data_IF_270088250697
#
_entry.id   IF_270088250697
#
_cell.length_a   1.000
_cell.length_b   1.000
_cell.length_c   1.000
_cell.angle_alpha   90.00
_cell.angle_beta   90.00
_cell.angle_gamma   90.00
#
_symmetry.space_group_name_H-M   'P 1'
#
loop_
_entity.id
_entity.type
_entity.pdbx_description
1 polymer ?
#
# COMPACT_ATOMS: atom_id res chain seq x y z
N UNK A 1 27.91 -6.31 -1.47
CA UNK A 1 29.07 -8.14 -1.82
C UNK A 1 29.22 -7.97 -3.65
N UNK A 2 30.69 -8.19 -3.82
CA UNK A 2 30.88 -7.88 -5.26
C UNK A 2 30.16 -9.06 -6.36
N UNK A 3 29.46 -8.53 -7.25
CA UNK A 3 28.92 -9.68 -8.53
C UNK A 3 30.04 -9.34 -9.46
N UNK A 4 30.62 -10.53 -9.80
CA UNK A 4 30.90 -10.21 -11.45
C UNK A 4 30.30 -10.80 -12.47
N UNK A 5 29.86 -9.93 -13.51
CA UNK A 5 29.17 -9.70 -14.16
C UNK A 5 29.98 -10.00 -15.39
N UNK A 6 29.61 -11.45 -15.89
CA UNK A 6 30.38 -11.67 -17.20
C UNK A 6 29.59 -12.21 -18.40
N UNK A 7 30.01 -10.88 -18.78
CA UNK A 7 29.15 -10.80 -20.87
C UNK A 7 29.36 -11.30 -21.53
N UNK A 8 28.87 -12.66 -21.76
CA UNK A 8 29.37 -13.43 -22.96
C UNK A 8 28.51 -12.42 -24.09
N UNK A 9 29.00 -11.68 -25.06
CA UNK A 9 28.64 -11.41 -26.40
C UNK A 9 29.16 -12.62 -27.62
N UNK A 10 27.93 -13.34 -27.83
CA UNK A 10 28.31 -14.51 -28.63
C UNK A 10 27.72 -13.33 -30.18
N UNK A 11 28.96 -12.59 -30.50
CA UNK A 11 29.16 -12.10 -31.71
C UNK A 11 29.66 -12.97 -32.47
N UNK A 12 30.35 -13.71 -32.66
CA UNK A 12 30.99 -14.52 -33.59
C UNK A 12 30.83 -15.80 -33.26
N UNK A 13 30.75 -16.83 -33.74
CA UNK A 13 31.29 -18.35 -33.76
C UNK A 13 31.33 -18.73 -32.18
N UNK A 14 30.89 -20.32 -31.91
CA UNK A 14 31.08 -20.85 -30.80
C UNK A 14 32.65 -20.78 -30.11
N UNK A 15 33.68 -21.16 -31.18
CA UNK A 15 34.91 -20.57 -30.55
C UNK A 15 35.68 -19.88 -30.61
N UNK A 16 35.12 -18.52 -30.36
CA UNK A 16 35.56 -17.64 -30.38
C UNK A 16 36.51 -17.05 -29.47
N UNK A 17 37.53 -16.11 -29.46
CA UNK A 17 38.38 -15.84 -27.96
C UNK A 17 37.55 -15.41 -26.89
N UNK A 18 37.78 -15.57 -25.81
CA UNK A 18 36.82 -15.56 -24.68
C UNK A 18 37.75 -13.55 -23.86
N UNK A 19 37.18 -12.53 -24.59
CA UNK A 19 37.61 -11.35 -23.74
C UNK A 19 37.61 -11.26 -22.72
N UNK A 20 38.38 -10.97 -21.37
CA UNK A 20 38.87 -10.54 -20.39
C UNK A 20 38.25 -8.98 -20.25
N UNK A 21 37.21 -8.33 -19.91
CA UNK A 21 37.00 -6.92 -20.58
C UNK A 21 37.68 -6.68 -18.66
N UNK A 22 37.81 -5.23 -18.81
CA UNK A 22 38.66 -4.74 -17.37
C UNK A 22 36.96 -5.05 -16.41
N UNK A 23 37.82 -5.03 -14.97
CA UNK A 23 36.60 -4.85 -14.11
C UNK A 23 35.71 -3.38 -14.17
N UNK A 24 34.48 -3.55 -14.53
CA UNK A 24 33.64 -2.80 -14.04
C UNK A 24 33.20 -2.89 -13.20
N UNK A 25 33.16 -1.44 -12.09
CA UNK A 25 31.84 -1.95 -11.21
C UNK A 25 30.84 -1.52 -11.32
N UNK A 26 29.96 -2.32 -11.35
CA UNK A 26 28.53 -2.07 -11.52
C UNK A 26 27.57 -1.79 -10.63
N UNK A 27 27.06 -0.70 -10.21
CA UNK A 27 26.22 -0.34 -9.07
C UNK A 27 24.92 -1.01 -9.54
N UNK A 28 24.47 -2.04 -8.87
CA UNK A 28 23.31 -2.42 -8.94
C UNK A 28 22.31 -1.28 -8.38
N UNK A 29 21.63 -0.72 -9.02
CA UNK A 29 20.67 0.47 -8.77
C UNK A 29 19.29 -0.11 -8.36
N UNK A 30 19.24 -1.40 -8.69
CA UNK A 30 17.85 -2.38 -8.59
C UNK A 30 17.93 -3.51 -7.50
N UNK A 31 17.28 -2.95 -5.97
CA UNK A 31 17.48 -4.34 -5.37
C UNK A 31 16.61 -5.22 -5.47
N UNK A 32 16.08 -5.28 -7.03
CA UNK A 32 14.91 -6.46 -7.34
C UNK A 32 16.16 -8.23 -7.05
N UNK A 33 16.82 -8.21 -6.90
CA UNK A 33 18.07 -8.71 -7.27
C UNK A 33 18.62 -9.44 -6.34
N UNK A 34 17.97 -9.43 -4.62
CA UNK A 34 18.62 -10.25 -3.36
C UNK A 34 17.36 -11.02 -3.46
N UNK A 35 18.25 -12.42 -3.48
CA UNK A 35 17.57 -13.69 -3.63
C UNK A 35 16.94 -13.95 -2.76
N UNK A 36 15.62 -13.58 -2.33
CA UNK A 36 14.30 -13.77 -2.05
C UNK A 36 13.70 -14.98 -2.63
N UNK A 37 13.20 -15.77 -1.90
CA UNK A 37 12.52 -17.08 -2.73
C UNK A 37 10.90 -16.14 -3.47
N UNK A 38 11.13 -15.08 -3.43
CA UNK A 38 9.59 -14.56 -3.82
C UNK A 38 10.17 -13.75 -5.26
N UNK A 39 9.66 -13.71 -6.25
CA UNK A 39 9.39 -12.87 -7.66
C UNK A 39 9.08 -11.48 -7.53
N UNK A 40 9.67 -10.46 -6.63
CA UNK A 40 9.14 -8.95 -6.66
C UNK A 40 8.00 -8.20 -7.97
N UNK A 41 7.12 -8.31 -7.47
CA UNK A 41 5.99 -6.91 -8.70
C UNK A 41 6.53 -6.79 -9.76
N UNK A 42 8.10 -6.45 -9.95
CA UNK A 42 8.66 -5.48 -11.06
C UNK A 42 9.17 -6.69 -11.99
N UNK A 43 9.66 -7.82 -11.24
CA UNK A 43 10.01 -9.33 -11.62
C UNK A 43 9.06 -9.94 -12.64
N UNK A 44 7.96 -9.91 -11.75
CA UNK A 44 6.42 -10.74 -12.43
C UNK A 44 6.16 -9.41 -13.70
N UNK A 45 6.01 -8.68 -13.76
CA UNK A 45 5.58 -7.80 -14.51
C UNK A 45 6.63 -7.05 -15.70
N UNK A 46 8.11 -7.77 -15.73
CA UNK A 46 9.00 -7.67 -16.11
C UNK A 46 9.52 -5.66 -16.37
N UNK A 47 9.41 -5.13 -15.44
CA UNK A 47 8.95 -3.59 -15.30
C UNK A 47 10.20 -3.21 -14.25
N UNK A 48 11.64 -2.38 -14.70
CA UNK A 48 12.12 -2.40 -14.14
C UNK A 48 12.86 -0.39 -14.10
N UNK A 49 13.30 0.16 -13.65
CA UNK A 49 14.19 1.49 -13.66
C UNK A 49 15.05 1.83 -14.57
N UNK A 50 14.89 2.56 -15.18
CA UNK A 50 15.91 3.45 -16.22
C UNK A 50 17.52 2.62 -15.40
N UNK A 51 18.35 3.22 -16.77
CA UNK A 51 19.55 3.12 -16.67
C UNK A 51 19.88 4.30 -15.56
N UNK A 52 19.47 4.90 -15.48
CA UNK A 52 20.13 6.29 -14.59
C UNK A 52 19.55 5.72 -13.08
N UNK A 53 18.83 5.02 -12.63
CA UNK A 53 18.12 4.38 -11.58
C UNK A 53 16.67 4.65 -11.54
N UNK A 54 16.27 4.64 -10.27
CA UNK A 54 14.73 4.87 -10.02
C UNK A 54 14.74 6.15 -9.63
N UNK A 55 13.42 6.93 -9.95
CA UNK A 55 12.59 8.17 -9.47
C UNK A 55 13.44 8.23 -8.04
N UNK A 56 13.73 9.37 -7.47
CA UNK A 56 13.96 9.54 -5.70
C UNK A 56 13.13 8.91 -4.49
N UNK A 57 11.75 8.98 -5.12
CA UNK A 57 10.36 8.48 -4.32
C UNK A 57 10.50 7.31 -4.14
N UNK A 58 11.59 6.25 -5.23
CA UNK A 58 11.34 4.96 -5.56
C UNK A 58 12.74 4.57 -5.09
N UNK A 59 13.47 5.11 -4.33
CA UNK A 59 14.90 4.37 -3.75
C UNK A 59 14.24 3.76 -2.71
N UNK A 60 15.39 2.84 -2.34
CA UNK A 60 16.23 2.29 -1.50
C UNK A 60 17.44 2.61 -0.64
N UNK A 61 17.42 3.51 0.21
CA UNK A 61 19.24 4.00 1.09
C UNK A 61 19.57 2.38 1.62
N UNK A 62 21.02 2.63 1.59
CA UNK A 62 21.75 1.67 2.31
C UNK A 62 21.12 1.68 3.68
N UNK A 63 20.99 2.89 4.16
CA UNK A 63 20.98 3.49 5.72
C UNK A 63 19.88 3.81 5.69
N UNK A 64 19.23 3.58 7.09
CA UNK A 64 18.06 4.30 7.18
C UNK A 64 17.87 5.75 7.69
N UNK A 65 18.69 6.51 7.81
CA UNK A 65 19.28 8.06 7.80
C UNK A 65 19.06 8.13 6.26
N UNK A 66 19.13 7.71 5.25
CA UNK A 66 18.27 7.95 3.79
C UNK A 66 17.08 8.43 3.88
N UNK A 67 16.24 7.79 4.16
CA UNK A 67 14.90 7.91 4.50
C UNK A 67 14.69 9.28 4.90
N UNK A 68 13.44 10.09 4.13
CA UNK A 68 12.49 11.15 4.58
C UNK A 68 11.61 11.22 4.90
N UNK A 69 10.84 12.16 5.41
CA UNK A 69 9.32 12.66 4.91
C UNK A 69 9.36 14.67 4.60
N UNK A 70 8.65 14.66 3.65
CA UNK A 70 8.73 16.29 3.91
C UNK A 70 6.70 16.84 4.25
N UNK A 71 6.17 16.17 5.13
CA UNK A 71 4.79 16.11 5.20
C UNK A 71 5.11 16.86 6.42
N UNK A 72 4.01 17.53 6.31
CA UNK A 72 3.87 18.36 7.91
C UNK A 72 3.21 17.16 8.95
N UNK A 73 3.54 16.79 9.95
CA UNK A 73 2.93 15.51 10.55
C UNK A 73 2.53 16.55 11.98
N UNK A 74 1.22 17.45 11.53
CA UNK A 74 0.58 17.91 12.74
C UNK A 74 -0.85 16.70 13.25
N UNK A 75 -1.04 15.84 12.66
CA UNK A 75 -2.32 14.74 13.18
C UNK A 75 -0.98 14.13 14.20
N UNK A 76 0.01 13.68 13.82
CA UNK A 76 1.24 12.77 14.96
C UNK A 76 1.55 14.02 15.88
N UNK A 77 1.66 14.95 15.69
CA UNK A 77 1.96 15.72 17.41
C UNK A 77 0.48 16.14 17.99
N UNK A 78 -0.24 16.52 16.77
CA UNK A 78 -1.56 16.22 18.15
C UNK A 78 -1.75 14.76 18.94
N UNK A 79 -1.39 13.46 18.22
CA UNK A 79 -1.76 12.27 18.66
C UNK A 79 -0.97 12.14 19.68
N UNK A 80 0.74 12.66 19.61
CA UNK A 80 1.91 12.66 20.71
C UNK A 80 1.25 13.54 22.18
N UNK A 81 0.90 14.68 21.71
CA UNK A 81 0.26 15.34 22.63
C UNK A 81 -1.04 14.63 23.70
N UNK A 82 -1.61 14.70 22.81
CA UNK A 82 -2.86 13.68 23.85
C UNK A 82 -2.75 12.73 24.56
N UNK A 83 -1.83 11.92 24.17
CA UNK A 83 -1.46 10.92 24.99
C UNK A 83 -0.19 11.49 26.05
N UNK A 84 0.12 12.59 25.88
CA UNK A 84 0.90 12.98 27.08
C UNK A 84 2.50 12.70 26.95
N UNK A 85 2.57 12.49 25.88
CA UNK A 85 4.21 12.13 25.79
C UNK A 85 5.15 13.88 25.20
N UNK A 86 4.49 14.59 24.98
CA UNK A 86 5.24 15.88 25.10
C UNK A 86 4.75 17.09 25.69
N UNK A 87 4.94 17.76 26.14
CA UNK A 87 5.39 18.84 27.30
C UNK A 87 4.93 20.19 26.43
N UNK A 88 3.39 20.45 26.48
CA UNK A 88 2.74 21.86 26.23
C UNK A 88 2.70 22.99 27.28
N UNK A 89 3.15 22.92 28.10
CA UNK A 89 2.99 23.77 29.56
C UNK A 89 3.20 24.82 28.64
N UNK A 90 4.09 25.47 27.77
CA UNK A 90 4.45 26.79 27.19
C UNK A 90 3.69 27.38 26.20
N UNK A 91 2.80 26.44 25.42
CA UNK A 91 1.73 26.54 24.93
C UNK A 91 0.02 27.38 25.68
N UNK A 92 -0.40 28.66 25.04
CA UNK A 92 -1.57 28.89 25.46
C UNK A 92 -2.69 28.59 25.22
N UNK A 93 -2.51 27.80 23.77
CA UNK A 93 -4.07 26.71 23.41
C UNK A 93 -3.45 25.21 23.70
N UNK A 94 -2.77 25.71 24.78
CA UNK A 94 -2.49 23.33 25.18
C UNK A 94 -1.62 23.01 24.30
N UNK A 95 -1.12 23.33 22.84
CA UNK A 95 -0.79 22.54 21.92
C UNK A 95 -1.74 21.98 20.71
N UNK A 96 -2.97 22.38 20.77
CA UNK A 96 -4.19 21.53 20.24
C UNK A 96 -5.09 22.60 19.23
N UNK A 97 -5.33 22.04 18.08
CA UNK A 97 -6.58 23.51 16.80
C UNK A 97 -7.81 23.04 18.41
N UNK A 98 -7.86 24.44 18.40
CA UNK A 98 -9.82 24.63 19.04
C UNK A 98 -10.86 23.43 18.19
N UNK A 99 -11.38 22.88 19.26
CA UNK A 99 -12.45 22.13 18.40
C UNK A 99 -11.79 21.02 17.54
N UNK A 100 -10.65 20.51 17.33
CA UNK A 100 -10.07 19.17 16.99
C UNK A 100 -8.89 18.71 17.83
N UNK A 101 -8.95 17.62 19.15
CA UNK A 101 -8.80 17.42 19.83
C UNK A 101 -6.93 16.44 19.19
N UNK A 102 -7.50 16.06 17.67
CA UNK A 102 -5.96 15.30 17.28
C UNK A 102 -5.31 15.73 16.15
N UNK A 103 -5.45 17.31 15.99
CA UNK A 103 -4.31 18.09 15.23
C UNK A 103 -4.22 19.25 16.43
N UNK A 104 -2.24 19.06 15.89
CA UNK A 104 -1.83 20.06 17.23
C UNK A 104 -1.85 21.42 16.19
N UNK A 105 -1.70 22.37 17.31
CA UNK A 105 -1.35 23.90 16.78
C UNK A 105 -0.06 24.14 16.19
N UNK A 106 0.14 25.49 15.81
CA UNK A 106 1.43 25.92 15.41
C UNK A 106 2.51 25.56 16.49
N UNK A 107 1.44 26.20 17.78
CA UNK A 107 2.65 26.19 19.00
C UNK A 107 2.91 24.39 19.33
N UNK A 108 1.92 23.61 19.40
CA UNK A 108 1.85 22.21 19.77
C UNK A 108 3.15 21.92 18.91
N UNK A 109 3.16 21.83 17.67
CA UNK A 109 4.31 21.15 16.18
C UNK A 109 5.41 22.11 16.72
N UNK A 110 5.80 22.96 16.90
CA UNK A 110 7.18 23.95 17.24
C UNK A 110 7.39 22.62 18.75
N UNK A 111 6.60 22.21 19.98
CA UNK A 111 7.25 21.82 21.03
C UNK A 111 7.73 20.28 20.89
N UNK A 112 6.88 19.80 19.90
CA UNK A 112 6.83 18.78 19.42
C UNK A 112 7.42 17.51 18.51
N UNK A 113 8.04 18.72 17.78
CA UNK A 113 9.02 18.64 17.07
C UNK A 113 10.02 17.39 17.02
N UNK A 114 11.00 17.72 18.16
CA UNK A 114 12.05 16.54 18.53
C UNK A 114 10.90 15.27 18.59
N UNK A 115 10.23 15.14 18.93
CA UNK A 115 9.60 13.63 19.31
C UNK A 115 8.50 13.02 18.42
N UNK A 116 8.43 14.45 17.28
CA UNK A 116 8.03 13.62 15.66
C UNK A 116 8.64 13.40 14.90
N UNK A 117 9.76 14.01 14.90
CA UNK A 117 10.96 13.25 14.28
C UNK A 117 11.46 11.75 14.79
N UNK A 118 11.49 11.55 15.82
CA UNK A 118 12.10 10.55 16.80
C UNK A 118 10.85 9.65 16.55
N UNK A 119 9.87 10.00 16.11
CA UNK A 119 8.53 9.02 16.16
C UNK A 119 8.53 8.63 14.77
N UNK A 120 8.24 9.23 13.47
CA UNK A 120 8.72 9.22 12.38
C UNK A 120 10.38 8.15 11.72
N UNK A 121 10.67 8.45 12.38
CA UNK A 121 12.06 7.34 12.14
C UNK A 121 12.12 6.37 12.73
N UNK A 122 11.37 5.90 13.19
CA UNK A 122 11.30 4.77 14.27
C UNK A 122 11.10 3.48 13.40
N UNK A 123 10.58 3.51 12.44
CA UNK A 123 9.58 2.44 11.54
C UNK A 123 11.12 2.31 10.61
N UNK A 124 12.05 3.53 10.12
CA UNK A 124 12.98 3.35 9.07
C UNK A 124 14.06 2.01 8.74
N UNK A 125 14.22 1.46 10.00
CA UNK A 125 14.85 0.55 9.78
C UNK A 125 14.27 -0.67 9.26
N UNK A 126 12.81 -1.21 9.92
CA UNK A 126 11.77 -2.64 9.63
C UNK A 126 11.46 -1.81 8.06
N UNK A 127 11.50 -0.19 7.51
CA UNK A 127 11.04 -0.49 6.29
C UNK A 127 12.23 -0.63 5.24
N UNK A 128 13.62 -0.37 5.60
CA UNK A 128 14.85 -0.68 4.97
C UNK A 128 14.71 -2.19 4.77
N UNK A 129 14.78 -2.98 6.04
CA UNK A 129 14.61 -4.64 6.09
C UNK A 129 13.71 -5.23 4.98
N UNK A 130 12.41 -4.60 5.17
CA UNK A 130 10.94 -5.08 4.28
C UNK A 130 11.46 -4.87 3.43
N UNK A 131 11.65 -3.53 2.67
CA UNK A 131 11.84 -3.16 1.07
C UNK A 131 12.96 -4.07 0.66
N UNK A 132 14.01 -4.46 1.61
CA UNK A 132 15.10 -5.41 0.26
C UNK A 132 14.38 -7.09 0.37
N UNK A 133 13.54 -7.61 1.35
CA UNK A 133 12.65 -8.25 1.58
C UNK A 133 12.04 -8.61 0.36
N UNK A 134 11.32 -7.81 0.00
CA UNK A 134 9.82 -7.75 -0.88
C UNK A 134 10.02 -6.78 -2.20
N UNK A 135 10.91 -6.34 -2.69
CA UNK A 135 11.47 -5.13 -3.47
C UNK A 135 10.16 -4.14 -3.58
N UNK A 136 9.64 -3.72 -2.52
CA UNK A 136 8.95 -2.72 -2.35
C UNK A 136 10.04 -1.57 -2.38
N UNK A 137 9.99 -0.38 -2.79
CA UNK A 137 10.93 0.76 -2.28
C UNK A 137 10.68 1.26 -0.97
N UNK A 138 11.58 1.50 -0.30
CA UNK A 138 12.06 1.84 0.84
C UNK A 138 10.84 3.58 1.38
N UNK A 139 11.65 4.11 0.11
CA UNK A 139 11.17 5.79 0.27
C UNK A 139 9.43 5.30 -0.16
N UNK A 140 8.78 4.74 -1.10
CA UNK A 140 7.75 4.88 -1.39
C UNK A 140 6.87 4.02 0.18
N UNK A 141 7.30 3.33 0.77
CA UNK A 141 6.33 2.75 1.66
C UNK A 141 6.42 3.74 3.17
N UNK A 142 7.78 4.92 3.23
CA UNK A 142 8.20 6.02 4.08
C UNK A 142 6.87 7.18 3.58
N UNK A 143 7.13 7.26 2.40
CA UNK A 143 5.64 8.39 1.62
C UNK A 143 4.24 8.43 2.18
N UNK A 144 4.19 6.74 1.98
CA UNK A 144 2.58 6.25 1.78
C UNK A 144 2.16 6.35 3.07
N UNK A 145 2.87 5.98 4.36
CA UNK A 145 2.78 6.23 5.69
C UNK A 145 2.40 7.42 6.32
N UNK A 146 3.58 8.51 5.64
CA UNK A 146 3.48 9.62 5.96
C UNK A 146 2.03 10.10 5.20
N UNK A 147 1.78 9.87 4.55
CA UNK A 147 0.31 10.09 3.75
C UNK A 147 -0.70 9.79 4.50
N UNK A 148 -0.66 8.71 4.96
CA UNK A 148 -2.01 7.72 5.36
C UNK A 148 -1.99 7.99 6.68
N UNK A 149 -1.62 7.89 7.35
CA UNK A 149 -1.47 7.67 8.87
C UNK A 149 -0.06 8.99 9.86
N UNK A 150 0.32 9.26 8.65
CA UNK A 150 1.61 10.85 9.73
C UNK A 150 2.42 9.62 10.62
N UNK A 151 2.68 8.32 10.22
CA UNK A 151 3.32 7.24 10.82
C UNK A 151 2.40 7.24 12.28
N UNK A 152 1.35 7.50 12.44
CA UNK A 152 0.26 6.73 13.67
C UNK A 152 -0.16 5.50 13.34
N UNK A 153 0.19 4.63 14.14
CA UNK A 153 -0.30 2.98 13.57
C UNK A 153 -1.35 2.66 14.28
N UNK A 154 -2.32 3.39 14.67
CA UNK A 154 -3.57 2.81 15.85
C UNK A 154 -4.52 3.09 14.73
N UNK A 155 -5.80 3.14 15.16
CA UNK A 155 -6.98 3.75 14.37
C UNK A 155 -7.42 5.18 14.62
N UNK A 156 -7.84 5.55 13.64
CA UNK A 156 -8.67 6.73 13.33
C UNK A 156 -10.28 6.53 14.21
N UNK A 157 -10.20 7.67 15.20
CA UNK A 157 -11.52 7.19 16.18
C UNK A 157 -12.75 7.09 15.31
N UNK A 158 -12.93 7.74 13.83
CA UNK A 158 -14.28 7.98 13.60
C UNK A 158 -14.53 6.61 12.18
N UNK A 159 -12.91 6.04 11.56
CA UNK A 159 -13.07 5.14 10.51
C UNK A 159 -12.15 3.95 10.80
N UNK A 160 -13.19 2.89 9.95
CA UNK A 160 -12.85 1.57 10.54
C UNK A 160 -10.96 0.75 9.95
N UNK A 161 -10.28 1.66 9.58
CA UNK A 161 -9.07 2.05 8.94
C UNK A 161 -7.71 2.00 9.75
N UNK A 162 -6.77 0.83 10.23
CA UNK A 162 -5.78 0.24 11.16
C UNK A 162 -4.59 0.28 9.94
N UNK A 163 -3.55 0.78 11.65
CA UNK A 163 -2.39 0.93 11.06
C UNK A 163 -1.27 1.91 10.10
N UNK A 164 0.02 1.65 10.11
CA UNK A 164 0.88 2.45 9.11
C UNK A 164 0.16 3.41 8.05
N UNK A 165 -0.30 2.00 7.04
CA UNK A 165 -1.04 2.55 5.84
C UNK A 165 -2.80 2.60 5.96
N UNK A 166 -3.01 2.36 7.03
CA UNK A 166 -4.63 2.77 6.61
C UNK A 166 -5.65 1.43 6.07
N UNK A 167 -5.07 0.28 6.95
CA UNK A 167 -5.79 -0.73 6.54
C UNK A 167 -7.14 -1.12 6.44
N UNK A 168 -8.08 -1.20 5.50
CA UNK A 168 -9.55 -1.36 5.32
C UNK A 168 -9.96 -2.87 5.13
N UNK A 169 -11.25 -3.89 5.26
CA UNK A 169 -11.45 -4.77 5.24
C UNK A 169 -10.96 -5.17 3.72
N UNK A 170 -10.91 -3.55 2.45
CA UNK A 170 -10.83 -4.12 1.07
C UNK A 170 -9.78 -4.55 1.15
N UNK A 171 -8.79 -3.60 1.95
CA UNK A 171 -7.49 -3.86 1.72
C UNK A 171 -6.91 -5.16 2.02
N UNK A 172 -7.26 -5.92 2.76
CA UNK A 172 -7.28 -6.74 3.40
C UNK A 172 -7.70 -7.90 2.55
N UNK A 173 -8.97 -7.83 2.11
CA UNK A 173 -8.99 -8.68 0.93
C UNK A 173 -7.91 -8.84 -0.26
N UNK A 174 -7.49 -7.51 -0.53
CA UNK A 174 -6.98 -7.33 -1.80
C UNK A 174 -5.45 -8.28 -1.62
N UNK A 175 -4.98 -7.87 -0.51
CA UNK A 175 -3.85 -8.39 0.30
C UNK A 175 -3.86 -10.06 0.06
N UNK A 176 -5.01 -10.77 0.86
CA UNK A 176 -4.96 -12.19 0.53
C UNK A 176 -5.38 -12.44 -0.75
N UNK A 177 -6.10 -11.88 -1.73
CA UNK A 177 -6.48 -12.10 -3.03
C UNK A 177 -5.53 -12.28 -3.87
N UNK A 178 -4.54 -11.23 -4.02
CA UNK A 178 -3.84 -10.54 -4.55
C UNK A 178 -2.07 -11.03 -4.51
N UNK A 179 -1.98 -12.09 -3.00
CA UNK A 179 -0.44 -12.29 -2.43
C UNK A 179 -0.62 -13.72 -2.15
N UNK A 180 -0.64 -14.44 -2.74
CA UNK A 180 -0.70 -16.04 -2.64
C UNK A 180 0.35 -16.45 -1.57
N UNK A 181 1.43 -15.28 -1.70
CA UNK A 181 2.57 -16.25 -1.09
C UNK A 181 2.13 -15.75 0.37
N UNK A 182 1.86 -14.53 0.86
CA UNK A 182 0.93 -13.80 2.30
C UNK A 182 -0.10 -14.95 2.80
N UNK A 183 -0.97 -14.99 1.96
CA UNK A 183 -1.89 -15.42 2.01
C UNK A 183 -1.70 -17.27 3.08
N UNK A 184 -0.89 -17.82 1.83
CA UNK A 184 -0.32 -19.60 2.37
C UNK A 184 0.32 -19.40 3.60
N UNK A 185 0.99 -18.08 4.55
CA UNK A 185 1.67 -17.65 5.73
C UNK A 185 0.65 -16.79 6.79
N UNK A 186 -0.68 -16.49 5.97
CA UNK A 186 -1.32 -15.89 7.06
C UNK A 186 -2.11 -16.76 7.31
N UNK A 187 -2.91 -17.59 6.63
CA UNK A 187 -4.69 -18.07 6.73
C UNK A 187 -4.06 -19.14 7.95
N UNK A 188 -3.28 -20.33 8.06
CA UNK A 188 -3.17 -21.04 9.31
C UNK A 188 -2.95 -20.73 10.46
N UNK A 189 -2.82 -19.15 10.64
CA UNK A 189 -2.46 -18.46 12.12
C UNK A 189 -4.43 -18.64 12.31
N UNK A 190 -5.10 -18.46 11.34
CA UNK A 190 -6.54 -17.87 11.45
C UNK A 190 -7.55 -19.41 11.40
N UNK A 191 -7.16 -20.22 10.18
CA UNK A 191 -7.80 -20.97 9.88
C UNK A 191 -7.26 -22.37 10.06
N UNK A 192 -7.83 -23.62 9.53
CA UNK A 192 -7.21 -25.04 9.59
C UNK A 192 -6.76 -25.11 8.65
N UNK A 193 -5.15 -25.30 8.51
CA UNK A 193 -4.57 -26.07 7.29
C UNK A 193 -5.04 -26.09 5.56
N UNK A 194 -6.21 -27.46 6.15
CA UNK A 194 -6.78 -27.64 4.85
C UNK A 194 -7.74 -26.97 4.10
N UNK A 195 -7.73 -26.01 5.09
CA UNK A 195 -8.83 -24.68 4.29
C UNK A 195 -8.28 -23.89 3.22
N UNK A 196 -6.96 -23.36 4.12
CA UNK A 196 -5.93 -22.58 3.59
C UNK A 196 -5.22 -23.30 1.99
N UNK A 197 -5.31 -24.73 1.99
CA UNK A 197 -4.85 -25.30 1.17
C UNK A 197 -5.61 -24.85 -0.15
N UNK A 198 -6.99 -24.98 0.29
CA UNK A 198 -7.48 -24.48 -0.94
C UNK A 198 -7.36 -23.35 -2.03
N UNK A 199 -6.88 -22.23 -1.05
CA UNK A 199 -6.84 -20.81 -1.98
C UNK A 199 -7.62 -20.05 -1.62
N UNK A 200 -7.81 -18.69 -1.47
CA UNK A 200 -8.37 -18.16 -0.84
C UNK A 200 -9.79 -17.32 -1.69
N UNK A 201 -9.77 -18.00 -3.23
CA UNK A 201 -10.67 -17.67 -4.32
C UNK A 201 -11.52 -19.11 -3.67
N UNK A 202 -11.35 -19.99 -3.10
CA UNK A 202 -12.29 -21.35 -3.16
C UNK A 202 -12.50 -21.73 -1.14
N UNK A 203 -12.47 -20.95 -0.46
CA UNK A 203 -13.21 -20.34 1.22
C UNK A 203 -14.05 -19.81 1.06
N UNK A 204 -14.82 -20.20 1.98
CA UNK A 204 -16.44 -19.55 1.79
C UNK A 204 -15.85 -18.14 2.33
N UNK A 205 -17.36 -17.41 2.13
CA UNK A 205 -17.44 -15.55 2.22
C UNK A 205 -17.10 -15.87 3.87
N UNK A 206 -17.53 -16.34 4.80
CA UNK A 206 -17.13 -16.11 6.49
C UNK A 206 -16.20 -16.89 6.48
N UNK A 207 -15.08 -17.46 6.23
CA UNK A 207 -13.53 -17.77 6.27
C UNK A 207 -12.85 -16.73 5.70
N UNK A 208 -13.33 -15.88 4.27
CA UNK A 208 -12.71 -15.27 3.91
C UNK A 208 -13.16 -13.49 5.09
N UNK A 209 -14.60 -13.33 5.28
CA UNK A 209 -14.09 -11.71 6.48
C UNK A 209 -13.78 -12.51 7.72
N UNK A 210 -13.99 -13.70 8.52
CA UNK A 210 -12.86 -14.00 9.84
C UNK A 210 -11.53 -13.38 9.59
N UNK A 211 -10.87 -13.62 7.98
CA UNK A 211 -9.36 -13.58 7.63
C UNK A 211 -9.21 -12.10 7.58
N UNK A 212 -10.00 -11.48 6.91
CA UNK A 212 -10.06 -10.11 6.66
C UNK A 212 -9.65 -9.35 8.31
N UNK A 213 -10.92 -9.50 9.22
CA UNK A 213 -10.89 -9.26 10.55
C UNK A 213 -9.78 -9.40 11.19
N UNK A 214 -9.17 -10.64 11.24
CA UNK A 214 -8.16 -11.12 11.95
C UNK A 214 -6.77 -10.15 11.05
N UNK A 215 -6.55 -9.53 9.78
CA UNK A 215 -5.75 -9.00 9.11
C UNK A 215 -5.22 -7.32 9.68
N UNK A 216 -6.55 -7.07 9.84
CA UNK A 216 -7.07 -5.84 9.95
C UNK A 216 -6.76 -5.67 11.91
N UNK A 217 -7.44 -6.80 12.18
CA UNK A 217 -7.03 -6.25 13.99
C UNK A 217 -5.12 -6.83 14.08
N UNK A 218 -4.69 -7.53 13.22
CA UNK A 218 -3.06 -7.27 13.47
C UNK A 218 -2.29 -6.12 12.94
N UNK A 219 -2.80 -5.84 12.47
CA UNK A 219 -2.00 -3.96 12.00
C UNK A 219 -2.67 -3.07 12.53
N UNK A 220 -3.31 -3.02 13.32
CA UNK A 220 -3.86 -2.41 14.57
C UNK A 220 -3.07 -2.27 16.01
N UNK A 221 -1.99 -1.42 16.02
CA UNK A 221 -0.93 -1.06 17.39
C UNK A 221 -2.09 -0.34 18.21
N UNK A 222 -3.28 -0.06 17.99
CA UNK A 222 -4.26 0.66 19.12
C UNK A 222 -3.72 -0.25 20.72
N UNK A 223 -3.74 0.39 21.65
CA UNK A 223 -3.16 -0.14 22.94
C UNK A 223 -3.51 0.89 24.29
N UNK A 224 -4.83 1.36 24.64
CA UNK A 224 -4.85 1.81 25.56
C UNK A 224 -3.98 1.84 27.04
N UNK A 225 -3.63 1.27 27.43
CA UNK A 225 -2.85 0.10 28.50
C UNK A 225 -1.21 0.78 28.25
N UNK A 226 -0.53 0.81 26.95
CA UNK A 226 0.72 1.25 26.73
C UNK A 226 1.12 2.13 26.60
N UNK A 227 2.59 2.66 26.69
CA UNK A 227 2.69 3.92 26.27
C UNK A 227 2.42 4.56 24.91
N UNK A 228 2.05 6.15 24.90
CA UNK A 228 1.34 6.39 23.93
C UNK A 228 0.50 6.31 23.47
N UNK A 229 -0.22 4.98 23.98
CA UNK A 229 -1.36 3.83 23.56
C UNK A 229 -1.45 2.96 22.66
N UNK A 230 -0.22 3.55 22.07
CA UNK A 230 0.40 1.73 20.96
C UNK A 230 1.11 0.94 21.20
N UNK A 231 0.71 -0.42 21.13
CA UNK A 231 1.70 -1.69 21.10
C UNK A 231 2.50 -1.12 19.61
N UNK A 232 4.29 -0.93 19.99
CA UNK A 232 5.27 -0.79 19.25
C UNK A 232 5.52 -1.81 18.70
N UNK A 233 5.59 -3.27 18.70
CA UNK A 233 5.82 -4.46 18.55
C UNK A 233 4.83 -4.88 17.58
N UNK A 234 3.25 -4.81 17.41
CA UNK A 234 2.70 -4.69 16.39
C UNK A 234 2.66 -3.51 15.52
N UNK A 235 3.12 -2.17 15.49
CA UNK A 235 3.56 -1.60 14.79
C UNK A 235 4.34 -1.61 13.73
N UNK A 236 5.64 -2.46 14.00
CA UNK A 236 6.56 -2.71 14.00
C UNK A 236 6.15 -3.97 12.27
N UNK A 237 5.26 -4.95 13.31
CA UNK A 237 4.79 -6.04 12.31
C UNK A 237 4.21 -5.02 11.29
N UNK A 238 3.32 -4.52 11.41
CA UNK A 238 2.48 -4.03 10.37
C UNK A 238 2.61 -3.21 9.13
N UNK A 239 4.25 -2.81 9.35
CA UNK A 239 5.58 -2.27 8.27
C UNK A 239 5.13 -3.59 7.49
N UNK A 240 5.84 -4.75 7.59
CA UNK A 240 5.44 -5.57 6.77
C UNK A 240 4.40 -6.52 6.09
N UNK A 241 3.34 -6.25 6.84
CA UNK A 241 1.82 -6.44 5.74
C UNK A 241 1.65 -5.15 4.82
N UNK A 242 1.84 -3.89 4.95
CA UNK A 242 1.88 -3.15 4.44
C UNK A 242 2.20 -3.04 3.41
N UNK A 243 3.33 -3.35 3.22
CA UNK A 243 4.82 -3.42 2.16
C UNK A 243 3.92 -5.51 0.99
N UNK A 244 3.33 -5.77 1.91
CA UNK A 244 3.23 -6.89 0.94
C UNK A 244 1.79 -6.56 0.28
N UNK A 245 1.24 -5.65 1.09
CA UNK A 245 -0.29 -5.13 0.49
C UNK A 245 -0.34 -4.26 -0.92
N UNK A 246 1.61 -3.81 -0.84
CA UNK A 246 2.11 -2.73 -2.27
C UNK A 246 1.92 -3.87 -2.89
N UNK A 247 2.50 -5.04 -3.04
CA UNK A 247 3.07 -6.19 -3.79
C UNK A 247 1.79 -6.63 -4.72
N UNK A 248 0.18 -7.17 -3.68
CA UNK A 248 -0.27 -7.37 -3.80
C UNK A 248 -1.13 -6.39 -5.11
N UNK A 249 -1.36 -5.08 -4.82
CA UNK A 249 -2.09 -4.06 -5.39
C UNK A 249 -0.61 -3.88 -6.70
N UNK A 250 0.32 -3.96 -6.94
CA UNK A 250 0.95 -3.80 -8.08
C UNK A 250 1.02 -5.46 -9.03
N UNK A 251 0.82 -6.81 -8.12
CA UNK A 251 0.17 -7.49 -9.43
C UNK A 251 -1.03 -7.43 -9.83
N UNK A 252 -2.08 -7.44 -9.01
CA UNK A 252 -3.54 -6.85 -9.47
C UNK A 252 -3.29 -5.60 -10.66
N UNK A 253 -2.56 -4.64 -10.40
CA UNK A 253 -2.43 -3.89 -11.44
C UNK A 253 -2.09 -4.21 -13.05
N UNK A 254 -0.72 -5.21 -12.46
CA UNK A 254 -0.16 -6.13 -13.75
C UNK A 254 -1.50 -7.00 -14.45
N UNK A 255 -2.18 -7.59 -13.65
CA UNK A 255 -3.34 -8.19 -14.24
C UNK A 255 -4.47 -7.08 -15.28
N UNK A 256 -5.02 -6.10 -14.42
CA UNK A 256 -5.52 -5.21 -14.76
C UNK A 256 -4.88 -4.95 -16.24
N UNK A 257 -3.89 -4.52 -16.94
CA UNK A 257 -2.96 -3.77 -17.35
C UNK A 257 -2.86 -5.54 -18.63
N UNK A 258 -2.69 -6.48 -18.77
CA UNK A 258 -2.90 -7.79 -19.10
C UNK A 258 -4.26 -8.30 -20.04
N UNK A 259 -4.81 -7.59 -18.80
CA UNK A 259 -5.96 -8.19 -18.98
C UNK A 259 -6.54 -7.38 -20.48
N UNK A 260 -6.43 -5.79 -20.81
CA UNK A 260 -6.76 -5.20 -21.31
C UNK A 260 -5.94 -4.99 -22.52
N UNK A 261 -4.68 -5.30 -22.57
CA UNK A 261 -3.62 -5.43 -23.61
C UNK A 261 -3.49 -6.28 -24.33
N UNK A 262 -2.88 -7.39 -23.39
CA UNK A 262 -2.36 -9.08 -23.64
C UNK A 262 -1.10 -8.95 -23.66
N UNK A 263 -0.74 -7.99 -22.82
CA UNK A 263 0.88 -7.79 -23.25
C UNK A 263 1.38 -7.26 -21.11
N UNK A 264 2.24 -7.59 -21.49
CA UNK A 264 3.12 -7.43 -19.35
C UNK A 264 3.43 -5.77 -19.45
N UNK A 265 3.44 -5.73 -17.92
CA UNK A 265 3.30 -4.02 -17.89
C UNK A 265 4.42 -3.63 -18.13
N UNK A 266 5.72 -4.12 -18.05
CA UNK A 266 7.32 -3.38 -18.65
C UNK A 266 6.63 -3.24 -20.03
N UNK A 267 6.44 -4.26 -20.63
CA UNK A 267 6.04 -3.44 -22.18
C UNK A 267 5.34 -2.54 -22.37
N UNK A 268 4.42 -2.12 -21.80
CA UNK A 268 3.68 -0.96 -22.19
C UNK A 268 3.47 0.26 -21.26
N UNK A 269 4.01 0.50 -20.01
CA UNK A 269 4.60 1.76 -18.95
C UNK A 269 5.71 1.41 -18.26
N UNK A 270 6.43 2.41 -17.81
CA UNK A 270 7.62 2.49 -17.05
C UNK A 270 7.50 1.84 -15.82
N UNK A 271 8.77 1.68 -15.16
CA UNK A 271 8.66 1.16 -13.69
C UNK A 271 8.05 2.38 -12.77
N UNK A 272 8.53 3.48 -12.80
CA UNK A 272 7.48 4.46 -12.18
C UNK A 272 6.16 4.88 -12.45
N UNK A 273 5.34 4.41 -13.80
CA UNK A 273 4.47 4.28 -13.58
C UNK A 273 3.63 3.63 -13.20
N UNK A 274 4.22 2.40 -13.41
CA UNK A 274 3.52 0.84 -12.50
C UNK A 274 3.52 1.27 -11.29
N UNK A 275 4.14 1.99 -10.42
CA UNK A 275 4.20 2.22 -8.75
C UNK A 275 2.89 3.49 -9.11
N UNK A 276 2.84 4.36 -9.58
CA UNK A 276 1.68 5.21 -9.55
C UNK A 276 0.66 4.54 -9.80
N UNK A 277 0.53 3.70 -10.96
CA UNK A 277 -0.88 3.06 -11.04
C UNK A 277 -1.23 1.91 -9.57
N UNK A 278 0.07 1.37 -9.40
CA UNK A 278 0.02 0.64 -8.12
C UNK A 278 -0.40 1.58 -6.99
N UNK A 279 -0.57 3.12 -6.63
CA UNK A 279 -0.81 4.06 -5.54
C UNK A 279 -2.24 4.06 -6.41
N UNK A 280 -2.74 4.50 -7.38
CA UNK A 280 -4.41 4.70 -7.82
C UNK A 280 -5.22 3.19 -7.44
N UNK A 281 -4.32 2.43 -7.55
CA UNK A 281 -5.37 1.07 -7.15
C UNK A 281 -5.67 0.92 -5.37
N UNK A 282 -4.44 1.38 -4.77
CA UNK A 282 -4.24 1.00 -3.87
C UNK A 282 -5.69 2.44 -2.93
N UNK A 283 -5.07 3.65 -3.46
CA UNK A 283 -5.90 4.60 -2.56
C UNK A 283 -7.67 5.01 -3.38
N UNK A 284 -7.57 4.27 -4.79
CA UNK A 284 -9.09 4.40 -5.46
C UNK A 284 -10.01 3.27 -5.50
N UNK A 285 -9.04 2.16 -5.61
CA UNK A 285 -9.22 0.65 -6.25
C UNK A 285 -8.80 0.48 -8.07
N UNK A 286 -9.16 -1.33 -7.69
CA UNK A 286 -8.99 -1.73 -9.26
C UNK A 286 -10.04 -0.98 -10.28
N UNK A 287 -11.36 -0.54 -9.64
CA UNK A 287 -12.11 -0.04 -11.04
C UNK A 287 -12.09 0.99 -11.61
N UNK A 288 -11.26 1.92 -10.53
CA UNK A 288 -11.01 3.35 -11.12
C UNK A 288 -9.82 3.16 -12.14
N UNK A 289 -8.68 2.41 -11.60
CA UNK A 289 -7.55 3.02 -12.89
C UNK A 289 -8.09 1.80 -13.90
N UNK A 290 -8.89 0.31 -13.35
CA UNK A 290 -9.11 -0.82 -14.90
C UNK A 290 -10.09 0.50 -16.13
N UNK A 291 -11.05 1.16 -15.59
CA UNK A 291 -12.02 2.02 -16.65
C UNK A 291 -10.63 2.91 -17.32
N UNK A 292 -9.73 3.28 -16.50
CA UNK A 292 -9.07 4.54 -16.89
C UNK A 292 -7.79 4.21 -18.31
N UNK A 293 -7.56 3.22 -17.71
CA UNK A 293 -6.47 2.36 -18.99
C UNK A 293 -7.17 1.78 -19.82
N UNK A 294 -7.94 1.16 -19.75
CA UNK A 294 -9.06 0.60 -20.74
C UNK A 294 -9.31 1.77 -21.78
N UNK A 295 -10.09 3.09 -21.24
CA UNK A 295 -10.04 4.46 -22.09
C UNK A 295 -9.09 4.93 -22.73
N UNK A 296 -7.60 4.83 -22.22
CA UNK A 296 -6.48 5.23 -22.54
C UNK A 296 -6.09 4.13 -23.87
N UNK A 297 -6.15 3.08 -23.83
CA UNK A 297 -5.93 1.76 -24.61
C UNK A 297 -6.80 2.09 -26.16
N UNK A 298 -8.05 2.24 -25.62
CA UNK A 298 -9.20 2.25 -26.94
C UNK A 298 -8.77 3.38 -27.72
N UNK A 299 -8.35 4.18 -27.71
CA UNK A 299 -7.88 5.99 -28.02
C UNK A 299 -6.89 5.48 -28.55
N UNK A 300 -6.01 4.59 -28.37
CA UNK A 300 -3.98 4.57 -29.18
C UNK A 300 -3.43 5.07 -28.58
N UNK A 301 -4.03 5.85 -26.90
CA UNK A 301 -2.82 6.74 -26.36
C UNK A 301 -1.61 5.66 -25.63
N UNK A 302 -0.57 6.15 -25.12
CA UNK A 302 0.16 5.59 -24.13
C UNK A 302 -0.45 5.07 -22.89
N UNK A 303 -0.23 3.90 -21.90
CA UNK A 303 -0.32 3.84 -20.91
C UNK A 303 1.11 4.21 -19.93
N UNK A 304 0.51 5.98 -20.04
CA UNK A 304 1.92 6.61 -18.95
C UNK A 304 0.77 7.08 -17.69
N UNK A 305 1.81 7.64 -16.93
CA UNK A 305 0.68 8.60 -15.94
C UNK A 305 -0.08 9.41 -16.12
N UNK A 306 0.44 10.45 -17.31
CA UNK A 306 -0.78 11.52 -17.79
C UNK A 306 -1.45 11.05 -18.19
N UNK A 307 -1.61 9.95 -19.25
CA UNK A 307 -2.96 9.67 -19.77
C UNK A 307 -3.79 8.97 -19.14
N UNK A 308 -3.25 8.21 -18.21
CA UNK A 308 -4.81 7.83 -16.87
C UNK A 308 -4.75 8.83 -15.84
N UNK A 309 -4.32 9.61 -15.21
CA UNK A 309 -4.11 10.66 -14.50
C UNK A 309 -5.39 11.22 -15.51
N UNK A 310 -5.11 11.71 -16.68
CA UNK A 310 -6.25 12.53 -17.37
C UNK A 310 -7.42 11.97 -17.82
N UNK A 311 -7.99 10.53 -17.68
CA UNK A 311 -8.75 9.74 -17.75
C UNK A 311 -9.47 8.87 -16.84
N UNK A 312 -9.26 9.05 -15.36
CA UNK A 312 -9.69 8.98 -13.78
C UNK A 312 -11.08 9.72 -14.33
N UNK A 313 -12.35 8.36 -13.25
CA UNK A 313 -13.37 9.53 -13.63
C UNK A 313 -13.54 10.24 -12.33
N UNK A 314 -14.60 11.47 -12.44
CA UNK A 314 -14.53 12.43 -11.26
C UNK A 314 -14.27 11.60 -9.55
N UNK A 315 -15.14 10.44 -9.28
CA UNK A 315 -15.00 9.81 -8.07
C UNK A 315 -13.54 9.54 -7.64
N UNK A 316 -12.85 9.32 -9.13
CA UNK A 316 -11.77 8.74 -9.03
C UNK A 316 -10.55 9.56 -9.04
N UNK A 317 -11.05 10.98 -9.22
CA UNK A 317 -9.50 11.97 -9.02
C UNK A 317 -9.16 12.51 -7.90
N UNK A 318 -9.55 12.55 -6.92
CA UNK A 318 -8.86 12.27 -5.34
C UNK A 318 -6.59 11.60 -5.14
N UNK A 319 -7.20 10.43 -6.54
CA UNK A 319 -6.25 9.64 -5.75
C UNK A 319 -5.16 10.01 -7.13
N UNK A 320 -5.42 11.55 -8.07
CA UNK A 320 -4.25 12.47 -8.66
C UNK A 320 -3.49 12.82 -7.52
N UNK A 321 -4.10 13.84 -6.63
CA UNK A 321 -3.76 14.30 -5.55
C UNK A 321 -2.40 13.48 -4.25
N UNK A 322 -2.92 12.21 -4.44
CA UNK A 322 -2.44 10.97 -3.78
C UNK A 322 -1.13 10.40 -4.15
N UNK A 323 -1.42 10.53 -5.69
CA UNK A 323 -0.29 9.86 -6.46
C UNK A 323 0.86 10.61 -6.40
N UNK A 324 0.50 12.31 -6.28
CA UNK A 324 1.62 13.59 -6.38
C UNK A 324 1.94 14.03 -5.63
N UNK A 325 1.64 13.63 -4.62
CA UNK A 325 1.74 13.87 -3.31
C UNK A 325 2.80 12.53 -2.50
N UNK A 326 2.77 11.85 -3.03
CA UNK A 326 3.77 10.23 -2.73
C UNK A 326 5.01 10.74 -3.33
N UNK A 327 4.76 10.69 -5.22
CA UNK A 327 5.37 10.59 -5.81
C UNK A 327 6.49 12.05 -6.15
N UNK A 328 6.40 12.98 -5.40
CA UNK A 328 6.79 13.98 -5.69
C UNK A 328 8.22 13.99 -5.57
N UNK A 329 8.86 14.44 -6.21
CA UNK A 329 10.48 14.41 -5.86
C UNK A 329 11.08 15.54 -4.99
N UNK A 330 11.53 15.15 -4.62
CA UNK A 330 12.31 15.94 -2.99
C UNK A 330 14.25 16.34 -2.87
N UNK A 331 14.13 15.87 -4.69
CA UNK A 331 15.90 15.31 -4.64
C UNK A 331 16.19 17.13 -4.22
N UNK A 332 15.68 18.08 -3.94
CA UNK A 332 16.92 19.57 -3.11
C UNK A 332 16.25 19.58 -2.30
N UNK A 333 15.52 18.93 -0.99
CA UNK A 333 14.96 19.01 0.15
C UNK A 333 16.31 18.37 0.60
N UNK A 334 17.66 18.95 1.47
CA UNK A 334 18.09 18.29 2.40
C UNK A 334 17.63 17.70 3.52
N UNK A 335 17.87 16.49 4.03
CA UNK A 335 17.37 15.75 4.93
C UNK A 335 17.80 16.54 6.33
N UNK A 336 17.14 17.70 6.66
CA UNK A 336 17.81 18.19 7.54
C UNK A 336 17.13 18.14 8.63
N UNK A 337 17.55 17.70 9.80
CA UNK A 337 17.18 17.67 10.80
C UNK A 337 16.59 18.76 11.79
N UNK A 338 16.54 19.59 10.85
CA UNK A 338 16.02 21.26 11.55
C UNK A 338 15.48 22.36 10.58
N UNK A 339 14.88 21.26 9.45
CA UNK A 339 14.43 22.57 8.88
C UNK A 339 12.65 21.76 8.28
N UNK A 340 11.61 21.87 8.55
CA UNK A 340 10.23 21.91 8.18
C UNK A 340 10.80 22.61 6.75
N UNK A 341 10.19 21.77 5.62
CA UNK A 341 10.32 22.32 4.45
C UNK A 341 8.60 22.33 4.07
N UNK A 342 8.35 23.79 4.91
CA UNK A 342 6.65 23.84 4.55
C UNK A 342 6.56 24.07 3.22
N UNK A 343 5.99 23.01 2.45
CA UNK A 343 5.17 23.03 1.52
C UNK A 343 3.88 23.01 2.10
N UNK A 344 3.58 24.81 1.89
CA UNK A 344 1.93 25.18 2.42
C UNK A 344 1.48 24.85 1.27
N UNK A 345 1.04 23.62 1.60
CA UNK A 345 -0.50 22.90 0.74
C UNK A 345 -1.19 22.98 2.09
N UNK A 346 -2.13 24.07 2.95
CA UNK A 346 -3.48 23.34 3.45
C UNK A 346 -3.29 21.62 3.51
N UNK A 347 -3.08 21.48 4.28
CA UNK A 347 -3.78 19.61 4.60
C UNK A 347 -5.37 19.94 4.38
N UNK A 348 -5.53 19.53 3.29
CA UNK A 348 -7.08 19.02 3.47
C UNK A 348 -7.09 18.16 4.21
N UNK A 349 -7.96 18.55 5.20
CA UNK A 349 -8.91 17.41 6.13
C UNK A 349 -9.32 16.46 5.42
N UNK A 350 -8.89 14.97 5.63
CA UNK A 350 -9.55 14.01 4.90
C UNK A 350 -10.87 14.24 4.89
N UNK A 351 -11.49 14.63 3.89
CA UNK A 351 -13.18 14.83 3.63
C UNK A 351 -13.40 13.34 3.72
N UNK A 352 -14.13 13.11 4.85
CA UNK A 352 -15.10 12.05 4.90
C UNK A 352 -15.52 11.89 3.88
N UNK A 353 -14.64 10.14 3.15
CA UNK A 353 -15.07 9.42 2.35
C UNK A 353 -16.76 9.20 2.54
N UNK A 354 -17.62 10.15 1.54
CA UNK A 354 -19.20 9.54 1.64
C UNK A 354 -18.68 8.53 0.40
N UNK A 355 -19.00 7.18 1.44
CA UNK A 355 -19.43 5.83 0.33
C UNK A 355 -20.30 6.64 -0.23
N UNK A 356 -20.62 6.27 -1.72
CA UNK A 356 -22.49 6.93 -2.32
C UNK A 356 -22.63 5.28 -1.52
N UNK A 357 -23.84 5.73 -0.58
CA UNK A 357 -24.80 4.63 -0.39
C UNK A 357 -24.96 3.70 -1.04
N UNK A 358 -24.70 2.47 -1.55
CA UNK A 358 -25.39 1.37 -2.45
C UNK A 358 -26.64 1.39 -2.30
N UNK A 359 -27.15 2.36 -3.36
CA UNK A 359 -28.63 1.93 -4.15
C UNK A 359 -28.57 0.32 -4.13
N UNK A 360 -29.50 -0.24 -3.00
CA UNK A 360 -29.55 -1.81 -3.94
C UNK A 360 -29.31 -1.91 -5.00
N UNK A 361 -29.19 -2.66 -5.70
CA UNK A 361 -28.98 -3.26 -7.34
C UNK A 361 -29.94 -3.81 -7.29
N UNK A 362 -31.30 -3.73 -8.07
CA UNK A 362 -32.26 -4.97 -8.01
C UNK A 362 -31.88 -5.98 -8.08
N UNK A 363 -31.88 -7.48 -7.18
CA UNK A 363 -31.20 -8.60 -8.01
C UNK A 363 -31.52 -8.88 -9.29
N UNK A 364 -31.16 -9.30 -10.25
CA UNK A 364 -31.63 -9.75 -10.93
C UNK A 364 -32.34 -11.05 -10.62
N UNK A 365 -34.04 -10.59 -11.05
CA UNK A 365 -34.97 -11.81 -11.21
C UNK A 365 -34.18 -12.74 -12.19
N UNK A 366 -33.76 -14.46 -11.36
CA UNK A 366 -33.03 -15.19 -12.24
C UNK A 366 -34.47 -15.91 -13.07
N UNK A 367 -35.12 -15.58 -13.98
CA UNK A 367 -36.11 -16.66 -14.52
C UNK A 367 -35.49 -17.72 -15.15
N UNK A 368 -36.25 -18.70 -15.06
CA UNK A 368 -35.65 -20.04 -15.21
C UNK A 368 -36.04 -20.30 -16.64
N UNK A 369 -34.84 -20.53 -17.35
CA UNK A 369 -34.64 -21.16 -18.26
C UNK A 369 -34.51 -22.53 -18.18
N UNK A 370 -35.89 -23.29 -18.82
CA UNK A 370 -36.25 -24.37 -18.59
C UNK A 370 -34.89 -25.13 -19.86
N UNK A 371 -34.32 -26.32 -19.74
CA UNK A 371 -34.04 -27.23 -20.62
C UNK A 371 -34.08 -28.40 -20.76
N UNK A 372 -35.00 -28.94 -21.24
CA UNK A 372 -35.54 -30.43 -21.25
C UNK A 372 -34.71 -31.28 -21.19
N UNK A 373 -34.59 -32.32 -20.13
CA UNK A 373 -33.65 -33.39 -19.86
C UNK A 373 -32.18 -33.13 -18.47
N UNK A 374 -32.79 -32.12 -17.65
CA UNK A 374 -32.07 -31.99 -16.39
C UNK A 374 -33.35 -32.75 -15.22
N UNK A 375 -32.81 -33.52 -14.55
CA UNK A 375 -33.16 -33.70 -13.16
C UNK A 375 -33.65 -32.57 -11.88
N UNK A 376 -34.95 -32.71 -11.84
CA UNK A 376 -35.81 -31.26 -10.75
C UNK A 376 -34.61 -32.27 -9.45
N UNK A 377 -34.39 -30.80 -9.00
CA UNK A 377 -34.25 -31.10 -7.52
C UNK A 377 -35.36 -30.55 -6.94
N UNK A 378 -36.03 -30.93 -5.80
CA UNK A 378 -36.82 -31.12 -5.33
C UNK A 378 -36.28 -29.86 -3.68
N UNK A 379 -37.07 -28.91 -3.74
CA UNK A 379 -36.59 -27.75 -2.77
C UNK A 379 -36.99 -28.82 -1.01
N UNK A 380 -35.93 -28.56 -0.45
CA UNK A 380 -36.16 -28.95 0.77
C UNK A 380 -36.75 -27.58 1.72
N UNK A 381 -37.53 -27.83 2.67
CA UNK A 381 -38.65 -27.29 3.51
C UNK A 381 -37.36 -26.17 4.54
N UNK A 382 -37.95 -24.64 4.04
CA UNK A 382 -37.16 -23.79 4.95
C UNK A 382 -37.50 -24.52 6.48
N UNK A 383 -36.82 -24.21 7.94
CA UNK A 383 -36.46 -24.28 9.19
C UNK A 383 -37.79 -23.24 9.68
N UNK A 384 -38.92 -23.39 10.34
CA UNK A 384 -39.32 -22.74 10.80
C UNK A 384 -38.56 -21.99 11.91
N UNK A 385 -39.11 -20.81 12.01
CA UNK A 385 -38.53 -20.06 13.40
C UNK A 385 -38.85 -20.85 14.61
N UNK A 386 -38.75 -20.63 15.81
CA UNK A 386 -38.97 -21.01 17.00
C UNK A 386 -39.37 -19.84 17.80
N UNK A 387 -40.61 -19.45 18.91
CA UNK A 387 -40.75 -18.12 19.55
C UNK A 387 -40.01 -18.16 20.48
N UNK A 388 -39.04 -16.84 20.82
CA UNK A 388 -38.57 -16.60 21.78
C UNK A 388 -39.21 -16.61 22.77
N UNK A 389 -39.78 -17.53 23.70
CA UNK A 389 -40.24 -16.65 24.99
C UNK A 389 -39.30 -15.71 26.29
N UNK A 390 -40.10 -15.05 26.34
CA UNK A 390 -39.83 -13.54 27.18
C UNK A 390 -40.14 -13.87 28.74
N UNK A 391 -39.11 -14.30 29.40
CA UNK A 391 -39.03 -14.36 30.99
C UNK A 391 -37.98 -13.68 31.79
#
# INVERSE_FOLDING_TARGET
AQIRVVLRGDFMSPDGPIYDSQLYYVDILSEQWRGGTQASCSQIWNSFPDVGGPAPWLTTPDDPSGLYSAVSLYYLAGMLIANGEVDTSSCQDGGLVFGDELTASECGLDVAFSDVVEWQNRFDSDIILVANDTGVPAQLLKNVFSRESQFWPGIYSTYEEAGLGQMTEKGAETILLWNPSFFSQFCPLVLHQSRCDLGYGNITIDEQTMLHGALVTEVDASCPDCPAGIDLEAAHFSVRVFAEGMIANCEQVGRILNNITGKTAGELTSYEDLWRFTLVNYNAGPGCLSKAAKRAFLLGGPLDWLNIAARLEPACKTAIDYVEDISMDLSGVEPTATSWVFVARPLRTPTPRTFPTETPTPTPTITPTYYPGQPTYTATPTPQSYPVETG
#
